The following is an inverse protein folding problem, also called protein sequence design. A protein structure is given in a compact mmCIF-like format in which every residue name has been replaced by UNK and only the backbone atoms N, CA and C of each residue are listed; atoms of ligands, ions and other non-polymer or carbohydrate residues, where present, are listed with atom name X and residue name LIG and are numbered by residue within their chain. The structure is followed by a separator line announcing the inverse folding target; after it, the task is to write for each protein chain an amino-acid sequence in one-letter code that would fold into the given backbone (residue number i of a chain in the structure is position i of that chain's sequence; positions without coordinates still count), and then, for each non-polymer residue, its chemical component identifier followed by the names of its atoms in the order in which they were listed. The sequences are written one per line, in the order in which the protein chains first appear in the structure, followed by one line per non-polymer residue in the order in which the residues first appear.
data_IF_477292895864
#
_entry.id   IF_477292895864
#
_cell.length_a   1.000
_cell.length_b   1.000
_cell.length_c   1.000
_cell.angle_alpha   90.00
_cell.angle_beta   90.00
_cell.angle_gamma   90.00
#
_symmetry.space_group_name_H-M   'P 1'
#
loop_
_entity.id
_entity.type
_entity.pdbx_description
1 polymer ?
#
# COMPACT_ATOMS: atom_id res chain seq x y z
N UNK A 1 -21.19 -25.22 -47.28
CA UNK A 1 -19.93 -24.17 -46.75
C UNK A 1 -21.50 -23.05 -46.81
N UNK A 2 -21.20 -22.01 -45.52
CA UNK A 2 -22.22 -20.99 -45.56
C UNK A 2 -22.08 -19.39 -45.57
N UNK A 3 -21.08 -19.22 -46.69
CA UNK A 3 -21.29 -17.97 -47.03
C UNK A 3 -21.00 -17.06 -45.86
N UNK A 4 -20.01 -17.37 -45.05
CA UNK A 4 -19.53 -16.06 -43.55
C UNK A 4 -17.76 -16.15 -43.84
N UNK A 5 -17.42 -16.51 -44.78
CA UNK A 5 -15.91 -15.93 -44.69
C UNK A 5 -15.64 -13.99 -44.46
N UNK A 6 -15.95 -13.48 -44.84
CA UNK A 6 -15.83 -12.17 -43.80
C UNK A 6 -16.71 -11.65 -43.33
N UNK A 7 -15.88 -10.80 -42.12
CA UNK A 7 -16.57 -9.93 -40.96
C UNK A 7 -16.07 -8.72 -41.23
N UNK A 8 -17.26 -7.79 -41.37
CA UNK A 8 -16.76 -6.70 -41.14
C UNK A 8 -17.27 -6.11 -39.84
N UNK A 9 -16.70 -4.57 -39.91
CA UNK A 9 -16.84 -3.65 -39.12
C UNK A 9 -18.36 -2.86 -39.18
N UNK A 10 -19.39 -2.70 -38.35
CA UNK A 10 -20.56 -1.93 -38.78
C UNK A 10 -20.11 -0.49 -38.73
N UNK A 11 -20.17 0.08 -39.50
CA UNK A 11 -20.05 1.68 -39.64
C UNK A 11 -21.28 2.29 -38.82
N UNK A 12 -21.10 3.86 -38.70
CA UNK A 12 -21.86 4.37 -38.16
C UNK A 12 -23.04 4.96 -38.77
N UNK A 13 -24.18 4.52 -37.76
CA UNK A 13 -25.98 4.81 -37.93
C UNK A 13 -26.07 5.95 -38.60
N UNK A 14 -27.28 6.10 -39.92
CA UNK A 14 -28.06 7.11 -40.46
C UNK A 14 -28.90 7.43 -40.18
N UNK A 15 -29.42 7.77 -39.55
CA UNK A 15 -30.97 8.27 -39.30
C UNK A 15 -31.96 9.25 -39.78
N UNK A 16 -32.88 9.27 -40.89
CA UNK A 16 -33.44 10.06 -41.07
C UNK A 16 -35.40 9.84 -41.48
N UNK A 17 -36.18 10.95 -41.92
CA UNK A 17 -37.48 10.95 -41.45
C UNK A 17 -38.18 10.23 -42.57
N UNK A 18 -37.59 10.43 -43.57
CA UNK A 18 -38.40 10.03 -44.96
C UNK A 18 -37.80 8.88 -45.67
N UNK A 19 -38.57 7.78 -45.67
CA UNK A 19 -38.15 6.44 -46.43
C UNK A 19 -38.67 6.55 -48.22
N UNK A 20 -37.08 7.33 -49.15
CA UNK A 20 -37.32 7.28 -49.94
C UNK A 20 -36.28 8.69 -50.73
N UNK A 21 -35.43 9.51 -49.46
CA UNK A 21 -34.54 10.47 -50.02
C UNK A 21 -33.49 10.09 -50.88
N UNK A 22 -32.84 10.76 -51.75
CA UNK A 22 -31.88 10.54 -52.19
C UNK A 22 -30.55 10.21 -51.33
N UNK A 23 -30.36 10.54 -50.21
CA UNK A 23 -29.61 9.86 -48.89
C UNK A 23 -29.47 8.58 -48.58
N UNK A 24 -30.63 7.67 -49.12
CA UNK A 24 -30.35 6.27 -48.91
C UNK A 24 -29.81 5.77 -49.87
N UNK A 25 -29.80 6.01 -50.89
CA UNK A 25 -29.32 5.46 -52.29
C UNK A 25 -27.79 6.47 -52.40
N UNK A 26 -27.65 7.17 -51.84
CA UNK A 26 -25.85 7.69 -51.43
C UNK A 26 -25.03 7.34 -50.84
N UNK A 27 -25.77 6.27 -49.34
CA UNK A 27 -24.67 5.91 -48.61
C UNK A 27 -25.30 4.45 -48.72
N UNK A 28 -25.98 3.91 -49.63
CA UNK A 28 -25.55 2.25 -49.69
C UNK A 28 -24.80 1.75 -50.68
N UNK A 29 -24.15 2.62 -50.44
CA UNK A 29 -22.46 2.10 -51.28
C UNK A 29 -21.86 2.82 -51.57
N UNK A 30 -20.20 3.34 -51.40
CA UNK A 30 -19.22 2.06 -51.16
C UNK A 30 -18.47 2.24 -49.51
N UNK A 31 -18.91 1.81 -48.54
CA UNK A 31 -18.97 1.45 -46.95
C UNK A 31 -19.72 1.28 -46.32
N UNK A 32 -19.64 0.25 -45.06
CA UNK A 32 -20.56 -0.77 -44.43
C UNK A 32 -21.16 0.51 -43.46
N UNK A 33 -21.95 1.59 -44.31
CA UNK A 33 -23.12 2.12 -42.76
C UNK A 33 -24.42 1.21 -42.91
N UNK A 34 -24.39 0.73 -42.07
CA UNK A 34 -25.88 0.32 -41.70
C UNK A 34 -26.99 1.16 -42.13
N UNK A 35 -27.49 1.19 -43.29
CA UNK A 35 -29.19 2.08 -43.88
C UNK A 35 -30.31 1.53 -43.07
N UNK A 36 -30.53 1.12 -42.38
CA UNK A 36 -31.48 0.76 -41.37
C UNK A 36 -33.13 1.14 -41.73
N UNK A 37 -33.87 0.55 -42.35
CA UNK A 37 -34.92 0.51 -42.44
C UNK A 37 -35.71 -0.37 -41.45
N UNK A 38 -35.68 -0.33 -40.41
CA UNK A 38 -36.61 -1.03 -39.09
C UNK A 38 -36.97 -0.07 -38.59
N UNK A 39 -38.10 -0.07 -38.51
CA UNK A 39 -39.12 0.84 -37.60
C UNK A 39 -38.40 1.99 -37.19
N UNK A 40 -38.33 3.48 -38.13
CA UNK A 40 -37.21 4.52 -38.07
C UNK A 40 -36.48 4.62 -36.57
N UNK A 41 -35.51 4.78 -36.14
CA UNK A 41 -34.78 5.60 -36.04
C UNK A 41 -34.99 6.81 -36.50
N UNK A 42 -35.94 7.99 -36.52
CA UNK A 42 -36.47 8.87 -36.19
C UNK A 42 -35.34 10.39 -36.13
N UNK A 43 -35.24 11.36 -36.82
CA UNK A 43 -34.25 12.77 -36.28
C UNK A 43 -35.08 13.02 -35.24
N UNK A 44 -34.34 13.37 -34.40
CA UNK A 44 -34.40 13.57 -32.72
C UNK A 44 -35.94 14.24 -32.46
N UNK A 45 -36.22 15.42 -33.95
CA UNK A 45 -37.81 15.77 -33.87
C UNK A 45 -38.91 15.45 -33.72
N UNK A 46 -38.81 14.08 -33.99
CA UNK A 46 -39.60 13.23 -34.18
C UNK A 46 -39.60 11.98 -33.46
N UNK A 47 -38.93 11.33 -32.59
CA UNK A 47 -38.78 10.67 -30.84
C UNK A 47 -39.46 11.13 -30.74
N UNK A 48 -39.78 12.11 -30.40
CA UNK A 48 -40.38 12.80 -28.52
C UNK A 48 -42.23 12.00 -29.26
N UNK A 49 -42.45 12.20 -30.55
CA UNK A 49 -43.87 11.35 -30.71
C UNK A 49 -43.84 10.01 -30.69
N UNK A 50 -43.13 9.19 -31.35
CA UNK A 50 -42.86 7.98 -30.94
C UNK A 50 -42.89 7.18 -29.82
N UNK A 51 -42.41 7.71 -28.52
CA UNK A 51 -41.66 7.50 -27.62
C UNK A 51 -42.24 7.76 -26.55
N UNK A 52 -42.61 9.54 -26.93
CA UNK A 52 -43.92 10.32 -25.84
C UNK A 52 -42.35 10.79 -25.11
N UNK A 53 -43.00 11.55 -24.08
CA UNK A 53 -42.30 12.36 -22.59
C UNK A 53 -42.86 11.69 -21.40
N UNK A 54 -41.94 12.13 -20.41
CA UNK A 54 -42.50 11.71 -19.20
C UNK A 54 -44.01 12.37 -19.02
N UNK A 55 -44.71 13.17 -19.10
CA UNK A 55 -45.57 14.06 -19.36
C UNK A 55 -46.56 13.73 -20.53
N UNK A 56 -46.32 13.53 -21.76
CA UNK A 56 -46.61 12.99 -23.28
C UNK A 56 -46.78 11.65 -23.32
N UNK A 57 -48.02 11.30 -23.61
CA UNK A 57 -47.88 10.06 -24.11
C UNK A 57 -47.43 9.58 -25.63
N UNK A 58 -47.31 8.33 -26.00
CA UNK A 58 -46.27 7.83 -26.77
C UNK A 58 -47.63 6.94 -27.22
N UNK A 59 -47.22 7.58 -29.15
CA UNK A 59 -47.74 6.82 -30.23
C UNK A 59 -47.94 5.47 -30.36
N UNK A 60 -47.17 4.66 -29.55
CA UNK A 60 -47.18 3.19 -29.25
C UNK A 60 -48.34 3.64 -28.20
N UNK A 61 -49.00 2.11 -28.66
CA UNK A 61 -50.44 1.86 -27.60
C UNK A 61 -49.98 0.64 -26.41
N UNK A 62 -50.57 1.28 -25.14
CA UNK A 62 -49.70 0.54 -24.00
C UNK A 62 -47.92 1.03 -23.75
N UNK A 63 -47.72 1.96 -24.33
CA UNK A 63 -45.83 2.27 -23.75
C UNK A 63 -46.42 3.28 -23.10
N UNK A 64 -45.12 3.37 -21.93
CA UNK A 64 -44.67 4.66 -21.13
C UNK A 64 -43.12 4.49 -21.11
N UNK A 65 -42.66 5.42 -20.84
CA UNK A 65 -41.41 5.71 -20.84
C UNK A 65 -41.15 5.34 -19.26
N UNK A 66 -39.80 4.30 -18.79
CA UNK A 66 -39.86 3.93 -17.55
C UNK A 66 -39.26 4.96 -16.72
N UNK A 67 -39.85 5.12 -15.14
CA UNK A 67 -39.21 6.18 -14.57
C UNK A 67 -38.15 5.91 -14.34
N UNK A 68 -36.62 6.78 -13.93
CA UNK A 68 -36.03 6.37 -13.23
C UNK A 68 -35.84 6.26 -11.92
N UNK A 69 -35.30 5.08 -11.43
CA UNK A 69 -34.90 5.04 -10.00
C UNK A 69 -34.04 6.42 -9.25
N UNK A 70 -33.67 6.95 -9.77
CA UNK A 70 -33.20 7.59 -9.11
C UNK A 70 -32.74 9.25 -10.84
N UNK A 71 -33.41 10.17 -10.05
CA UNK A 71 -32.90 11.55 -10.91
C UNK A 71 -31.72 11.96 -10.99
N UNK A 72 -30.72 11.98 -10.25
CA UNK A 72 -29.39 12.50 -10.69
C UNK A 72 -29.05 10.95 -10.30
N UNK A 73 -27.90 10.63 -11.40
CA UNK A 73 -27.32 9.39 -11.12
C UNK A 73 -26.06 9.53 -11.23
N UNK A 74 -25.56 11.07 -10.77
CA UNK A 74 -24.21 11.18 -10.30
C UNK A 74 -23.99 11.60 -9.03
N UNK A 75 -23.69 10.10 -8.63
CA UNK A 75 -23.13 10.01 -6.87
C UNK A 75 -22.25 10.76 -6.32
N UNK A 76 -21.20 11.11 -7.08
CA UNK A 76 -19.81 11.70 -6.70
C UNK A 76 -20.43 13.34 -6.33
N UNK A 77 -21.17 13.94 -6.78
CA UNK A 77 -22.11 15.45 -6.67
C UNK A 77 -22.17 14.78 -5.49
N UNK A 78 -23.55 14.18 -5.91
CA UNK A 78 -24.10 14.31 -3.64
C UNK A 78 -23.30 13.78 -3.49
N UNK A 79 -22.65 13.06 -2.63
CA UNK A 79 -21.55 12.51 -1.74
C UNK A 79 -21.01 13.56 -1.36
N UNK A 80 -20.17 13.82 -2.22
CA UNK A 80 -19.33 15.10 -2.02
C UNK A 80 -19.86 16.70 -1.52
N UNK A 81 -21.49 16.63 -1.74
CA UNK A 81 -22.31 18.42 -1.43
C UNK A 81 -21.95 18.04 -0.09
N UNK A 82 -21.83 20.02 0.64
CA UNK A 82 -22.10 19.95 1.83
C UNK A 82 -23.27 19.77 2.59
N UNK A 83 -24.23 19.31 2.67
CA UNK A 83 -25.42 19.08 2.99
C UNK A 83 -24.98 17.66 3.85
N UNK A 84 -24.52 16.77 2.88
CA UNK A 84 -24.25 15.28 3.22
C UNK A 84 -22.54 15.34 3.65
N UNK A 85 -21.76 15.95 3.53
CA UNK A 85 -20.26 16.11 4.18
C UNK A 85 -20.51 16.38 5.49
N UNK A 86 -21.59 17.58 5.96
CA UNK A 86 -21.93 18.03 7.02
C UNK A 86 -22.31 17.51 8.64
N UNK A 87 -23.30 16.35 7.69
CA UNK A 87 -23.70 15.57 9.06
C UNK A 87 -22.85 14.03 9.19
N UNK A 88 -21.84 13.66 7.76
CA UNK A 88 -21.37 12.44 7.98
C UNK A 88 -20.17 12.54 9.13
N UNK A 89 -19.73 11.49 9.79
CA UNK A 89 -18.82 11.57 10.31
C UNK A 89 -17.74 11.32 9.48
N UNK A 90 -16.61 12.01 10.09
CA UNK A 90 -15.05 12.52 8.95
C UNK A 90 -14.54 10.48 8.69
N UNK A 91 -13.71 10.44 7.70
CA UNK A 91 -13.52 9.02 7.40
C UNK A 91 -12.07 8.68 8.19
N UNK A 92 -12.60 7.04 8.98
CA UNK A 92 -11.42 6.35 9.95
C UNK A 92 -10.23 5.98 8.35
N UNK A 93 -8.91 6.45 8.59
CA UNK A 93 -8.12 6.20 6.93
C UNK A 93 -7.41 5.14 8.07
N UNK A 94 -7.24 4.68 10.05
CA UNK A 94 -6.69 3.61 10.01
C UNK A 94 -7.18 2.48 9.47
N UNK A 95 -6.27 1.74 9.10
CA UNK A 95 -6.33 -0.25 8.80
C UNK A 95 -5.72 -0.79 10.27
N UNK A 96 -6.15 -0.92 11.18
CA UNK A 96 -5.77 -2.30 11.80
C UNK A 96 -5.40 -3.25 11.57
N UNK A 97 -3.99 -3.24 11.06
CA UNK A 97 -3.42 -4.78 11.07
C UNK A 97 -3.70 -5.86 11.96
N UNK A 98 -3.72 -7.21 12.16
CA UNK A 98 -3.78 -7.77 13.74
C UNK A 98 -1.97 -8.83 13.65
N UNK A 99 -1.94 -7.92 14.66
CA UNK A 99 -0.54 -7.63 15.39
C UNK A 99 -0.36 -9.41 15.79
N UNK A 100 0.95 -10.25 14.96
CA UNK A 100 1.11 -11.53 15.42
C UNK A 100 1.66 -11.62 16.78
N UNK A 101 1.26 -12.53 17.28
CA UNK A 101 1.66 -12.98 19.21
C UNK A 101 2.42 -13.28 18.84
N UNK A 102 3.96 -12.65 19.97
CA UNK A 102 5.36 -12.81 19.87
C UNK A 102 5.37 -13.88 20.99
N UNK A 103 5.69 -15.23 21.56
CA UNK A 103 6.00 -15.70 22.44
C UNK A 103 6.80 -14.73 23.79
N UNK A 104 6.45 -14.70 24.88
CA UNK A 104 7.52 -13.73 25.87
C UNK A 104 8.50 -14.50 26.04
N UNK A 105 8.49 -15.89 26.33
CA UNK A 105 9.45 -16.82 27.25
C UNK A 105 11.11 -16.75 25.90
N UNK A 106 10.36 -16.40 24.63
CA UNK A 106 11.41 -16.71 24.11
C UNK A 106 12.02 -15.09 23.37
N UNK A 107 10.76 -14.39 23.16
CA UNK A 107 11.32 -12.26 22.97
C UNK A 107 11.38 -11.52 24.46
N UNK A 108 12.61 -11.13 24.56
CA UNK A 108 12.64 -10.28 25.72
C UNK A 108 11.64 -8.97 25.74
N UNK A 109 11.78 -8.81 24.18
CA UNK A 109 10.80 -7.59 24.35
C UNK A 109 9.23 -7.32 24.34
N UNK A 110 8.59 -8.56 23.73
CA UNK A 110 7.67 -8.78 24.00
C UNK A 110 7.86 -9.00 25.60
N UNK A 111 8.09 -9.78 26.47
CA UNK A 111 8.15 -10.31 28.08
C UNK A 111 8.43 -8.69 28.57
N UNK A 112 8.73 -7.70 28.17
CA UNK A 112 9.32 -6.36 29.06
C UNK A 112 8.00 -5.73 28.83
N UNK A 113 7.54 -5.64 27.84
CA UNK A 113 6.14 -4.87 26.92
C UNK A 113 5.11 -5.59 28.02
N UNK A 114 5.14 -6.33 28.16
CA UNK A 114 4.12 -7.28 28.79
C UNK A 114 4.31 -7.14 30.64
N UNK A 115 5.33 -7.64 31.08
CA UNK A 115 6.32 -7.70 32.41
C UNK A 115 7.03 -6.54 32.60
N UNK A 116 7.14 -5.13 32.97
CA UNK A 116 8.38 -4.71 33.86
C UNK A 116 9.74 -5.14 34.31
N UNK A 117 9.05 -5.66 35.68
CA UNK A 117 9.45 -6.47 36.77
C UNK A 117 10.68 -7.32 36.69
N UNK A 118 10.46 -8.42 35.02
CA UNK A 118 11.07 -9.19 34.39
C UNK A 118 12.86 -8.49 34.04
N UNK A 119 13.19 -7.74 33.77
CA UNK A 119 14.01 -6.73 33.81
C UNK A 119 15.52 -7.14 34.65
N UNK A 120 14.50 -6.78 36.11
CA UNK A 120 14.98 -6.27 37.55
C UNK A 120 15.52 -8.23 37.56
N UNK A 121 14.13 -9.16 37.66
CA UNK A 121 14.89 -10.12 38.02
C UNK A 121 15.64 -10.84 37.28
N UNK A 122 15.57 -10.68 35.82
CA UNK A 122 16.76 -11.47 34.97
C UNK A 122 18.08 -10.63 35.50
N UNK A 123 18.21 -9.15 35.84
CA UNK A 123 19.58 -9.02 36.30
C UNK A 123 20.13 -9.10 37.25
N UNK A 124 19.36 -9.60 38.47
CA UNK A 124 19.63 -10.43 39.66
C UNK A 124 20.31 -11.74 39.51
N UNK A 125 19.37 -12.23 38.87
CA UNK A 125 19.64 -14.01 38.40
C UNK A 125 20.83 -13.93 37.52
N UNK A 126 21.10 -13.08 36.57
CA UNK A 126 22.64 -12.68 35.97
C UNK A 126 23.69 -12.23 37.20
N UNK A 127 23.56 -11.48 38.17
CA UNK A 127 24.56 -11.29 39.36
C UNK A 127 24.84 -11.98 40.24
N UNK A 128 24.01 -13.19 40.23
CA UNK A 128 23.98 -14.35 40.96
C UNK A 128 24.71 -15.17 40.51
N UNK A 129 24.48 -15.39 38.55
CA UNK A 129 25.11 -16.60 37.84
C UNK A 129 26.32 -16.44 37.67
N UNK A 130 26.81 -14.95 38.02
CA UNK A 130 28.55 -14.42 37.67
C UNK A 130 28.67 -15.40 38.77
N UNK A 131 30.12 -15.82 38.31
CA UNK A 131 31.11 -16.38 39.36
C UNK A 131 31.62 -15.62 40.30
N UNK A 132 31.58 -15.44 41.20
CA UNK A 132 32.80 -14.43 42.01
C UNK A 132 33.89 -14.84 41.86
N UNK A 133 34.57 -13.96 41.05
CA UNK A 133 36.10 -13.93 40.42
C UNK A 133 36.78 -14.48 41.89
N UNK A 134 37.26 -15.37 42.18
CA UNK A 134 37.79 -16.52 42.73
C UNK A 134 39.24 -14.88 43.01
N UNK A 135 38.76 -14.32 43.75
CA UNK A 135 40.07 -13.66 44.51
C UNK A 135 41.60 -14.80 44.10
N UNK A 136 42.21 -14.59 43.06
CA UNK A 136 42.81 -15.31 42.75
C UNK A 136 43.39 -15.78 44.62
N UNK A 137 43.86 -16.44 45.08
CA UNK A 137 44.34 -17.29 46.14
C UNK A 137 45.86 -16.61 45.54
N UNK A 138 46.57 -16.21 46.51
CA UNK A 138 47.74 -15.43 45.90
C UNK A 138 47.93 -16.46 47.07
N UNK A 139 48.55 -17.69 46.47
CA UNK A 139 49.72 -18.25 46.61
C UNK A 139 50.68 -17.51 46.77
N UNK A 140 51.20 -17.38 47.80
CA UNK A 140 52.32 -17.02 48.29
C UNK A 140 53.70 -17.46 47.92
N UNK A 141 53.92 -17.71 46.43
CA UNK A 141 54.71 -18.24 46.20
C UNK A 141 56.05 -17.48 46.64
N UNK A 142 56.84 -18.00 47.88
CA UNK A 142 58.20 -17.67 48.17
C UNK A 142 59.42 -18.07 46.97
N UNK A 143 59.19 -16.36 46.04
CA UNK A 143 60.55 -16.65 44.87
C UNK A 143 61.85 -17.09 45.65
N UNK A 144 62.43 -18.07 44.50
CA UNK A 144 63.72 -18.85 45.08
C UNK A 144 64.57 -17.36 45.25
N UNK A 145 65.70 -17.87 46.26
CA UNK A 145 66.44 -16.68 46.38
C UNK A 145 67.65 -16.20 45.22
N UNK A 146 67.26 -17.16 43.97
CA UNK A 146 68.65 -16.63 42.82
C UNK A 146 67.89 -15.87 42.56
N UNK A 147 66.95 -14.75 42.36
CA UNK A 147 66.65 -13.56 41.32
C UNK A 147 67.24 -12.28 42.34
N UNK A 148 67.92 -12.36 43.16
CA UNK A 148 68.22 -11.03 44.03
C UNK A 148 69.45 -10.59 43.36
N UNK A 149 70.12 -11.85 42.80
CA UNK A 149 71.99 -11.03 42.18
C UNK A 149 71.47 -10.66 40.75
N UNK A 150 70.84 -10.90 40.39
CA UNK A 150 70.69 -10.50 38.52
C UNK A 150 70.12 -9.18 38.89
N UNK A 151 69.00 -8.83 39.82
CA UNK A 151 68.75 -7.68 39.76
C UNK A 151 69.94 -6.52 40.26
N UNK A 152 70.61 -6.90 41.25
CA UNK A 152 72.00 -5.96 41.69
C UNK A 152 72.76 -5.61 40.88
N UNK A 153 73.34 -6.75 39.66
CA UNK A 153 74.39 -5.94 38.89
C UNK A 153 73.68 -5.32 37.48
N UNK A 154 72.71 -5.45 37.41
CA UNK A 154 72.13 -4.48 36.33
C UNK A 154 72.28 -3.29 36.80
N UNK A 155 71.45 -2.50 37.87
CA UNK A 155 71.82 -1.53 38.41
C UNK A 155 73.14 -0.70 38.74
N UNK A 156 74.04 -1.35 39.03
CA UNK A 156 75.40 -0.82 39.25
C UNK A 156 76.19 -0.35 37.77
N UNK A 157 75.53 -0.94 36.75
CA UNK A 157 76.70 -1.28 35.46
C UNK A 157 75.51 0.30 34.57
N UNK A 158 74.68 1.21 35.04
CA UNK A 158 74.05 1.74 34.75
C UNK A 158 74.42 3.57 34.91
N UNK A 159 74.71 3.48 36.32
CA UNK A 159 75.36 4.70 37.26
C UNK A 159 76.84 5.18 36.92
N UNK A 160 77.36 3.98 36.33
CA UNK A 160 78.66 4.60 35.76
C UNK A 160 78.96 4.98 34.85
N UNK A 161 78.35 4.93 33.47
CA UNK A 161 77.99 5.60 32.47
C UNK A 161 77.43 7.07 31.94
N UNK A 162 76.77 7.69 33.35
CA UNK A 162 75.94 9.18 33.54
C UNK A 162 77.54 9.79 33.62
N UNK A 163 78.75 9.61 34.46
CA UNK A 163 79.42 10.23 34.90
C UNK A 163 80.77 10.80 33.83
N UNK A 164 80.81 10.38 32.50
CA UNK A 164 81.65 10.07 31.89
C UNK A 164 81.30 11.41 30.29
N UNK A 165 80.07 12.41 30.62
CA UNK A 165 79.69 12.80 29.12
C UNK A 165 78.99 14.14 30.14
N UNK A 166 80.49 15.22 30.59
CA UNK A 166 79.79 15.92 31.44
C UNK A 166 81.32 17.07 31.89
N UNK A 167 82.15 17.39 30.95
CA UNK A 167 82.99 18.43 31.05
C UNK A 167 83.05 18.96 29.45
N UNK A 168 83.35 20.48 29.39
CA UNK A 168 83.21 21.48 28.41
C UNK A 168 82.08 21.51 27.41
#
# INVERSE_FOLDING_TARGET
MRNRRYISRKGPPIVYGTEGSKIVEAFRAPQPAEVGSGRPHRPAHLLDSVSGTFDKLSEKKGYALPRPNMVNADLSKIINSDEVQYVVRPMKKEVTRHSLKKNPLENLYTLLKLNPSAKNARRITLLRRRPRRRSSKRTRTRLPQDLKFKCYLLISSNLLGFVLYGVA
#
